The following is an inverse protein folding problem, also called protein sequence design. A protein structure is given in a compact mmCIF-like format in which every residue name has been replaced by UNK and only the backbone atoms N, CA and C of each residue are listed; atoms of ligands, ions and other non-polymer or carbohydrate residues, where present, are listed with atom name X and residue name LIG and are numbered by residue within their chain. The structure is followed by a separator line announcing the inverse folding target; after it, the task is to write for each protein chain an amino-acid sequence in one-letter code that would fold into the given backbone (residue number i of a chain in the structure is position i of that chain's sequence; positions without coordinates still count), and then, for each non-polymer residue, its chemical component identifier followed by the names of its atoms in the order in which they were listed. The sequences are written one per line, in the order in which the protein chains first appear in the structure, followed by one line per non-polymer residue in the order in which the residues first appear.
data_IF_177113344546
#
_entry.id   IF_177113344546
#
_cell.length_a   1.000
_cell.length_b   1.000
_cell.length_c   1.000
_cell.angle_alpha   90.00
_cell.angle_beta   90.00
_cell.angle_gamma   90.00
#
_symmetry.space_group_name_H-M   'P 1'
#
loop_
_entity.id
_entity.type
_entity.pdbx_description
1 polymer ?
#
# COMPACT_ATOMS: atom_id res chain seq x y z
N UNK A 1 -26.49 -16.14 -18.60
CA UNK A 1 -26.13 -14.88 -17.93
C UNK A 1 -24.72 -15.02 -17.63
N UNK A 2 -24.39 -14.41 -18.71
CA UNK A 2 -22.79 -14.55 -19.05
C UNK A 2 -21.89 -13.08 -18.87
N UNK A 3 -22.99 -12.01 -18.44
CA UNK A 3 -22.18 -10.57 -17.89
C UNK A 3 -21.13 -10.28 -17.57
N UNK A 4 -20.30 -11.69 -16.29
CA UNK A 4 -19.85 -11.03 -15.18
C UNK A 4 -18.09 -11.30 -15.47
N UNK A 5 -18.05 -12.31 -17.03
CA UNK A 5 -16.84 -12.96 -17.19
C UNK A 5 -15.85 -11.81 -18.14
N UNK A 6 -15.64 -10.80 -18.29
CA UNK A 6 -14.93 -9.39 -18.93
C UNK A 6 -14.41 -8.46 -17.91
N UNK A 7 -14.82 -9.20 -16.80
CA UNK A 7 -14.54 -7.79 -15.73
C UNK A 7 -13.12 -8.81 -15.36
N UNK A 8 -11.98 -7.89 -14.89
CA UNK A 8 -10.39 -8.49 -14.69
C UNK A 8 -10.94 -9.48 -12.99
N UNK A 9 -10.33 -10.04 -12.70
CA UNK A 9 -10.71 -10.67 -11.13
C UNK A 9 -10.89 -10.12 -10.07
N UNK A 10 -9.80 -9.06 -10.14
CA UNK A 10 -10.05 -7.70 -8.95
C UNK A 10 -11.07 -7.37 -8.48
N UNK A 11 -12.14 -6.49 -9.98
CA UNK A 11 -13.40 -6.20 -9.72
C UNK A 11 -14.20 -7.12 -9.75
N UNK A 12 -13.96 -8.21 -9.45
CA UNK A 12 -15.01 -9.61 -9.31
C UNK A 12 -14.96 -9.57 -7.97
N UNK A 13 -13.79 -9.94 -6.96
CA UNK A 13 -13.17 -10.06 -6.26
C UNK A 13 -14.24 -10.32 -4.94
N UNK A 14 -14.60 -8.77 -4.75
CA UNK A 14 -15.26 -8.54 -3.47
C UNK A 14 -16.58 -8.87 -3.70
N UNK A 15 -17.21 -9.03 -4.61
CA UNK A 15 -18.76 -9.74 -4.90
C UNK A 15 -18.58 -11.42 -5.01
N UNK A 16 -17.78 -12.36 -4.69
CA UNK A 16 -17.29 -13.39 -5.16
C UNK A 16 -16.93 -13.89 -3.73
N UNK A 17 -16.40 -13.20 -3.01
CA UNK A 17 -15.47 -13.61 -1.78
C UNK A 17 -15.70 -12.83 -0.95
N UNK A 18 -16.88 -11.68 -1.18
CA UNK A 18 -17.00 -10.89 0.10
C UNK A 18 -16.09 -9.87 0.70
N UNK A 19 -15.13 -10.20 -0.07
CA UNK A 19 -13.89 -8.87 0.17
C UNK A 19 -12.92 -9.19 -0.98
N UNK A 20 -11.98 -7.79 -1.21
CA UNK A 20 -10.94 -7.75 -2.06
C UNK A 20 -9.57 -7.71 -1.09
N UNK A 21 -8.52 -8.18 -2.00
CA UNK A 21 -7.05 -7.75 -1.35
C UNK A 21 -6.73 -6.07 -1.19
N UNK A 22 -8.15 -5.50 -1.56
CA UNK A 22 -8.04 -3.76 -1.16
C UNK A 22 -8.93 -3.63 -0.23
N UNK A 23 -9.37 -4.82 0.64
CA UNK A 23 -9.91 -4.32 1.73
C UNK A 23 -9.52 -5.40 3.28
N UNK A 24 -8.63 -4.99 3.31
CA UNK A 24 -7.37 -5.54 4.51
C UNK A 24 -8.79 -6.53 5.61
N UNK A 25 -8.86 -7.59 6.28
CA UNK A 25 -9.05 -7.89 7.42
C UNK A 25 -8.71 -7.38 8.70
N UNK A 26 -8.91 -7.71 9.87
CA UNK A 26 -8.24 -7.46 11.18
C UNK A 26 -6.92 -7.97 11.02
N UNK A 27 -5.99 -6.92 11.38
CA UNK A 27 -4.77 -7.64 11.54
C UNK A 27 -4.03 -7.64 10.08
N UNK A 28 -5.03 -7.45 8.86
CA UNK A 28 -4.22 -7.56 7.74
C UNK A 28 -3.56 -6.92 7.56
N UNK A 29 -2.77 -6.24 6.48
CA UNK A 29 -1.80 -5.33 5.98
C UNK A 29 -1.98 -5.00 4.94
N UNK A 30 -2.28 -3.67 4.22
CA UNK A 30 -1.78 -3.47 2.59
C UNK A 30 -0.42 -3.45 2.41
N UNK A 31 -0.85 -3.33 1.01
CA UNK A 31 0.20 -3.40 -0.21
C UNK A 31 1.61 -2.62 0.76
N UNK A 32 2.74 -3.20 1.09
CA UNK A 32 3.84 -2.04 1.27
C UNK A 32 4.33 -1.38 -0.04
N UNK A 33 5.24 -0.30 0.41
CA UNK A 33 5.13 0.53 -0.73
C UNK A 33 6.46 0.81 -0.52
N UNK A 34 7.64 0.95 -2.03
CA UNK A 34 9.33 1.75 -1.49
C UNK A 34 8.66 3.42 -1.83
N UNK A 35 9.92 3.95 -1.78
CA UNK A 35 9.68 5.47 -2.10
C UNK A 35 9.42 5.65 -4.03
N UNK A 36 10.11 4.68 -4.35
CA UNK A 36 9.97 4.55 -5.67
C UNK A 36 8.15 4.67 -6.44
N UNK A 37 7.14 3.59 -5.39
CA UNK A 37 5.85 3.32 -6.01
C UNK A 37 5.18 5.01 -4.83
N UNK A 38 6.49 5.83 -3.83
CA UNK A 38 5.17 6.60 -3.57
C UNK A 38 5.32 7.61 -4.65
N UNK A 39 6.62 8.24 -5.12
CA UNK A 39 7.01 8.81 -6.33
C UNK A 39 5.95 8.79 -7.36
N UNK A 40 5.54 7.70 -8.19
CA UNK A 40 5.10 7.49 -8.95
C UNK A 40 3.15 7.43 -8.81
N UNK A 41 2.74 7.65 -7.82
CA UNK A 41 1.80 7.66 -7.29
C UNK A 41 1.65 9.03 -6.93
N UNK A 42 2.10 9.94 -6.37
CA UNK A 42 2.58 11.05 -6.43
C UNK A 42 2.34 12.26 -8.18
N UNK A 43 3.45 11.85 -8.44
CA UNK A 43 3.81 12.12 -10.22
C UNK A 43 2.03 12.24 -10.81
N UNK A 44 1.64 10.72 -10.56
CA UNK A 44 0.67 10.17 -11.64
C UNK A 44 -1.10 11.09 -11.09
N UNK A 45 -0.96 11.69 -9.86
CA UNK A 45 -2.44 11.71 -8.88
C UNK A 45 -2.19 13.56 -8.75
N UNK A 46 -1.24 13.88 -8.45
CA UNK A 46 -0.58 15.25 -7.75
C UNK A 46 -1.11 14.87 -6.41
N UNK A 47 -1.29 13.51 -5.60
CA UNK A 47 -1.65 13.93 -4.34
C UNK A 47 -0.41 14.01 -3.49
N UNK A 48 -0.88 14.87 -2.28
CA UNK A 48 0.59 14.65 -1.44
C UNK A 48 0.42 12.98 -0.65
N UNK A 49 1.49 12.87 -0.41
CA UNK A 49 2.00 11.27 0.30
C UNK A 49 1.05 10.76 1.58
N UNK A 50 0.82 12.32 2.23
CA UNK A 50 0.05 11.80 3.26
C UNK A 50 -1.37 11.12 3.07
N UNK A 51 -2.41 11.28 2.05
CA UNK A 51 -3.64 11.27 1.49
C UNK A 51 -3.11 9.70 1.17
N UNK A 52 -2.19 8.83 1.09
CA UNK A 52 -2.27 7.64 0.17
C UNK A 52 -1.35 6.65 1.27
N UNK A 53 -0.14 6.96 2.09
CA UNK A 53 0.56 6.29 2.60
C UNK A 53 0.45 6.42 3.98
N UNK A 54 0.41 4.97 4.51
CA UNK A 54 0.21 4.78 6.16
C UNK A 54 1.97 4.18 6.82
N UNK A 55 2.12 5.38 7.59
CA UNK A 55 3.66 5.05 8.16
C UNK A 55 3.13 4.03 9.23
N UNK A 56 4.02 2.60 9.14
CA UNK A 56 3.81 1.87 10.59
C UNK A 56 4.98 1.97 11.04
N UNK A 57 5.51 2.33 12.43
CA UNK A 57 6.46 1.88 13.39
C UNK A 57 6.64 0.48 13.66
N UNK A 58 7.44 -0.17 13.39
CA UNK A 58 8.24 -1.55 14.15
C UNK A 58 8.51 -1.50 14.89
N UNK A 59 8.71 -2.53 15.59
CA UNK A 59 9.94 -3.10 16.35
C UNK A 59 11.12 -3.46 15.64
N UNK A 60 12.12 -4.09 15.43
CA UNK A 60 13.52 -4.38 15.26
C UNK A 60 13.29 -5.46 14.78
N UNK A 61 12.72 -6.43 15.85
CA UNK A 61 12.75 -7.75 15.60
C UNK A 61 11.31 -8.21 14.65
N UNK A 62 10.78 -6.95 14.68
CA UNK A 62 9.34 -7.22 13.83
C UNK A 62 9.71 -7.11 12.31
N UNK A 63 10.53 -5.91 12.01
CA UNK A 63 11.22 -5.30 11.21
C UNK A 63 11.88 -6.88 10.47
N UNK A 64 12.87 -7.65 11.01
CA UNK A 64 13.73 -8.25 10.58
C UNK A 64 12.94 -9.73 9.70
N UNK A 65 11.71 -9.93 10.86
CA UNK A 65 10.66 -11.00 10.91
C UNK A 65 9.85 -10.52 9.45
N UNK A 66 9.70 -9.26 9.17
CA UNK A 66 8.94 -9.48 7.61
C UNK A 66 10.03 -9.02 7.03
N UNK A 67 10.94 -8.84 6.72
CA UNK A 67 12.04 -9.23 5.77
C UNK A 67 12.14 -10.69 5.28
N UNK A 68 12.50 -11.54 6.61
CA UNK A 68 12.60 -12.87 6.19
C UNK A 68 11.37 -13.43 6.09
N UNK A 69 10.04 -13.38 6.40
CA UNK A 69 9.11 -14.25 5.86
C UNK A 69 8.59 -13.47 4.20
N UNK A 70 9.18 -12.30 4.12
CA UNK A 70 9.07 -11.69 2.25
C UNK A 70 10.12 -11.27 1.87
N UNK A 71 11.05 -12.32 0.94
CA UNK A 71 12.56 -12.50 0.36
C UNK A 71 12.37 -11.17 -0.54
N UNK A 72 11.62 -10.96 -0.82
CA UNK A 72 11.71 -9.40 -1.90
C UNK A 72 11.68 -8.43 -1.57
N UNK A 73 11.64 -8.08 0.00
CA UNK A 73 11.64 -6.75 0.62
C UNK A 73 13.07 -6.86 1.41
N UNK A 74 13.96 -8.08 1.51
CA UNK A 74 14.83 -7.99 2.28
C UNK A 74 15.82 -6.69 2.12
N UNK A 75 15.98 -6.13 2.85
CA UNK A 75 17.05 -4.67 2.81
C UNK A 75 16.17 -3.56 3.34
N UNK A 76 14.75 -3.84 3.13
CA UNK A 76 13.81 -2.46 3.30
C UNK A 76 13.83 -2.23 4.18
N UNK A 77 14.33 -2.58 5.64
CA UNK A 77 14.30 -1.62 6.92
C UNK A 77 15.98 -1.17 6.85
N UNK A 78 16.64 -1.04 6.53
CA UNK A 78 18.22 -1.09 6.46
C UNK A 78 18.53 0.34 7.25
N UNK A 79 18.15 1.54 7.03
CA UNK A 79 17.78 2.94 7.41
C UNK A 79 16.76 2.90 8.14
N UNK A 80 15.54 2.34 8.72
CA UNK A 80 14.46 2.69 9.15
C UNK A 80 14.09 1.49 9.63
N UNK A 81 12.91 1.33 10.57
CA UNK A 81 11.76 0.53 10.85
C UNK A 81 10.49 1.05 10.54
N UNK A 82 10.15 2.10 9.95
CA UNK A 82 8.69 2.27 9.87
C UNK A 82 8.67 1.97 8.39
N UNK A 83 7.51 0.64 8.03
CA UNK A 83 7.08 0.33 6.77
C UNK A 83 6.21 1.46 6.44
N UNK A 84 6.56 1.78 5.03
CA UNK A 84 5.18 2.25 4.51
C UNK A 84 4.48 1.41 3.94
N UNK A 85 2.87 1.80 4.08
CA UNK A 85 1.61 0.91 4.31
C UNK A 85 1.10 1.75 2.50
N UNK A 86 0.57 1.29 1.93
CA UNK A 86 -0.94 1.83 1.25
C UNK A 86 -2.13 1.93 2.68
N UNK A 87 -2.87 3.75 2.47
CA UNK A 87 -3.57 3.67 3.39
C UNK A 87 -4.89 2.95 2.90
N UNK A 88 -5.69 2.72 4.27
CA UNK A 88 -6.83 2.62 4.11
C UNK A 88 -7.57 3.69 4.60
N UNK A 89 -9.16 3.98 4.39
CA UNK A 89 -10.27 4.80 4.68
C UNK A 89 -11.44 4.04 5.15
N UNK A 90 -12.07 4.27 5.70
CA UNK A 90 -13.65 3.14 5.17
C UNK A 90 -13.49 1.65 5.80
N UNK A 91 -12.17 1.31 6.18
CA UNK A 91 -12.02 -0.38 5.85
C UNK A 91 -11.60 -0.56 4.59
N UNK A 92 -10.95 0.42 3.56
CA UNK A 92 -10.83 0.09 2.14
C UNK A 92 -9.54 1.03 1.96
N UNK A 93 -8.76 0.42 0.85
CA UNK A 93 -8.02 0.74 -0.26
C UNK A 93 -8.17 2.27 -0.70
N UNK A 94 -6.86 3.88 -0.50
CA UNK A 94 -8.00 5.14 -0.77
C UNK A 94 -8.34 4.51 -2.30
N UNK A 95 -7.16 3.84 -2.78
CA UNK A 95 -7.48 4.06 -4.48
C UNK A 95 -8.54 2.50 -4.94
N UNK A 96 -9.57 1.72 -3.99
CA UNK A 96 -10.54 0.98 -4.36
C UNK A 96 -11.66 1.99 -4.92
N UNK A 97 -12.07 1.95 -6.22
CA UNK A 97 -13.35 2.45 -6.47
C UNK A 97 -14.03 1.14 -7.04
N UNK A 98 -15.69 1.75 -7.75
CA UNK A 98 -16.45 0.70 -7.63
C UNK A 98 -16.39 -0.08 -8.74
N UNK A 99 -15.22 -0.11 -9.52
CA UNK A 99 -14.94 -1.28 -10.68
C UNK A 99 -13.42 -1.73 -10.27
N UNK A 100 -13.22 -1.60 -8.93
CA UNK A 100 -11.94 -1.92 -8.88
C UNK A 100 -11.03 -0.44 -8.24
N UNK A 101 -9.62 -1.05 -8.64
CA UNK A 101 -8.25 0.04 -8.45
C UNK A 101 -8.34 1.00 -9.09
N UNK A 102 -8.40 1.96 -8.89
CA UNK A 102 -8.43 3.33 -9.60
C UNK A 102 -7.07 4.22 -10.10
N UNK A 103 -6.05 3.79 -10.00
CA UNK A 103 -4.61 3.48 -10.40
C UNK A 103 -4.94 2.56 -11.49
N UNK A 104 -4.11 3.08 -12.94
CA UNK A 104 -3.73 2.50 -13.58
C UNK A 104 -2.72 1.60 -13.62
N UNK A 105 -2.34 0.51 -14.37
CA UNK A 105 -1.41 -0.54 -13.99
C UNK A 105 0.21 -0.02 -13.99
N UNK A 106 0.14 1.09 -15.06
CA UNK A 106 1.86 1.47 -14.90
C UNK A 106 2.11 2.71 -13.73
N UNK A 107 1.12 2.84 -12.74
CA UNK A 107 1.10 3.58 -11.51
C UNK A 107 0.91 3.00 -10.47
N UNK A 108 0.32 1.89 -10.39
CA UNK A 108 0.43 1.04 -9.40
C UNK A 108 1.19 0.54 -8.50
N UNK A 109 1.57 0.24 -7.09
CA UNK A 109 2.53 -0.44 -6.42
C UNK A 109 3.28 -1.60 -6.84
N UNK A 110 4.61 -1.71 -7.15
CA UNK A 110 4.98 -3.19 -7.56
C UNK A 110 4.19 -4.16 -6.77
N UNK A 111 3.82 -4.12 -5.24
CA UNK A 111 4.02 -5.41 -4.86
C UNK A 111 2.21 -5.54 -5.09
N UNK A 112 1.50 -4.45 -5.59
CA UNK A 112 0.07 -4.71 -5.66
C UNK A 112 -0.16 -5.66 -7.16
N UNK A 113 1.20 -4.77 -8.39
CA UNK A 113 1.29 -5.84 -9.30
C UNK A 113 1.62 -7.30 -9.29
N UNK A 114 2.41 -7.58 -8.22
CA UNK A 114 2.98 -8.55 -7.82
C UNK A 114 1.65 -9.93 -7.42
N UNK A 115 0.84 -9.22 -6.60
CA UNK A 115 -0.30 -10.22 -5.64
C UNK A 115 -1.35 -11.09 -6.86
N UNK A 116 -1.01 -12.10 -6.84
CA UNK A 116 -1.14 -13.13 -5.57
C UNK A 116 0.38 -13.54 -5.34
N UNK A 117 1.83 -13.22 -6.10
CA UNK A 117 2.81 -14.17 -6.13
C UNK A 117 3.37 -13.03 -5.07
N UNK A 118 4.31 -14.19 -4.71
CA UNK A 118 5.35 -14.07 -3.19
C UNK A 118 6.97 -14.13 -4.20
N UNK A 119 7.99 -13.50 -4.43
CA UNK A 119 9.41 -13.54 -4.85
C UNK A 119 9.79 -14.56 -3.77
N UNK A 120 10.30 -15.78 -3.92
CA UNK A 120 11.32 -16.73 -3.19
C UNK A 120 12.81 -16.60 -3.76
N UNK A 121 13.89 -17.57 -3.17
CA UNK A 121 15.43 -17.65 -3.40
C UNK A 121 15.28 -17.71 -5.01
N UNK A 122 14.87 -18.82 -5.08
CA UNK A 122 14.60 -19.58 -6.39
C UNK A 122 13.02 -19.60 -7.04
N UNK A 123 12.92 -18.11 -7.72
CA UNK A 123 11.57 -18.19 -8.39
C UNK A 123 10.43 -17.25 -7.22
N UNK A 124 8.85 -18.04 -7.40
CA UNK A 124 8.02 -17.18 -6.71
C UNK A 124 7.25 -18.37 -6.13
N UNK A 125 6.64 -17.74 -5.23
CA UNK A 125 5.13 -18.84 -4.33
C UNK A 125 3.77 -18.21 -4.64
N UNK A 126 2.59 -18.58 -3.69
CA UNK A 126 1.49 -17.92 -3.95
C UNK A 126 1.77 -17.06 -2.62
N UNK A 127 1.07 -15.90 -2.50
CA UNK A 127 0.81 -15.15 -1.36
C UNK A 127 0.13 -15.56 -0.25
N UNK A 128 -0.70 -16.48 -1.39
CA UNK A 128 -2.44 -16.84 -0.31
C UNK A 128 -2.41 -18.24 -0.69
N UNK A 129 -2.86 -18.92 0.59
CA UNK A 129 -3.36 -20.38 0.18
C UNK A 129 -4.91 -20.61 -0.77
N UNK A 130 -5.10 -21.79 -0.88
CA UNK A 130 -5.75 -22.45 -2.31
C UNK A 130 -7.26 -23.02 -1.17
N UNK A 131 -8.19 -22.35 -1.55
CA UNK A 131 -9.30 -23.43 -0.43
C UNK A 131 -9.88 -24.29 -1.31
N UNK A 132 -9.76 -24.24 -3.10
CA UNK A 132 -9.86 -25.19 -4.20
C UNK A 132 -11.44 -25.32 -4.27
N UNK A 133 -12.56 -24.40 -3.69
CA UNK A 133 -13.61 -23.35 -4.04
C UNK A 133 -13.92 -22.31 -3.81
N UNK A 134 -14.56 -21.43 -4.52
CA UNK A 134 -14.53 -20.27 -4.44
C UNK A 134 -16.19 -20.10 -3.25
N UNK A 135 -16.96 -21.28 -2.95
CA UNK A 135 -18.08 -20.70 -1.99
C UNK A 135 -16.89 -21.53 -0.74
N UNK A 136 -15.74 -22.30 -0.89
CA UNK A 136 -15.23 -22.10 0.39
C UNK A 136 -14.48 -21.27 1.19
N UNK A 137 -13.67 -20.69 0.15
CA UNK A 137 -12.97 -19.66 0.17
C UNK A 137 -13.60 -18.15 0.66
N UNK A 138 -14.58 -18.22 0.20
CA UNK A 138 -15.80 -16.96 0.86
C UNK A 138 -15.96 -16.83 2.12
N UNK A 139 -16.19 -18.43 2.83
CA UNK A 139 -16.60 -18.77 3.73
C UNK A 139 -15.78 -18.39 4.98
N UNK A 140 -14.01 -18.83 4.55
CA UNK A 140 -13.04 -19.18 5.50
C UNK A 140 -12.92 -17.93 6.41
N UNK A 141 -13.17 -16.94 6.24
CA UNK A 141 -12.82 -15.61 6.63
C UNK A 141 -11.15 -15.31 6.49
N UNK A 142 -10.52 -16.20 5.88
CA UNK A 142 -9.06 -15.64 5.44
C UNK A 142 -8.60 -14.99 4.28
N UNK A 143 -7.46 -14.62 4.28
CA UNK A 143 -7.48 -14.27 2.90
C UNK A 143 -6.87 -14.48 1.65
N UNK A 144 -8.09 -14.26 0.26
CA UNK A 144 -8.01 -15.26 -0.50
C UNK A 144 -8.11 -14.55 -1.73
N UNK A 145 -7.49 -15.02 -2.96
CA UNK A 145 -7.73 -14.22 -3.78
C UNK A 145 -8.40 -15.00 -5.32
N UNK A 146 -9.50 -14.22 -5.80
CA UNK A 146 -10.21 -15.02 -6.89
C UNK A 146 -9.93 -15.75 -7.73
N UNK A 147 -8.83 -15.31 -8.63
CA UNK A 147 -8.29 -15.40 -9.54
C UNK A 147 -7.02 -16.62 -9.50
N UNK A 148 -6.58 -16.67 -7.75
CA UNK A 148 -6.14 -18.22 -7.29
C UNK A 148 -6.97 -19.39 -7.06
N UNK A 149 -8.46 -19.11 -6.65
CA UNK A 149 -9.11 -20.18 -6.51
C UNK A 149 -9.65 -20.85 -8.12
N UNK A 150 -10.00 -19.73 -8.98
CA UNK A 150 -10.52 -20.05 -9.92
C UNK A 150 -9.54 -20.79 -11.54
N UNK A 151 -7.75 -20.78 -10.72
CA UNK A 151 -6.96 -20.87 -11.78
C UNK A 151 -6.92 -22.37 -11.68
N UNK A 152 -6.93 -23.36 -12.67
CA UNK A 152 -6.86 -24.44 -13.01
C UNK A 152 -5.19 -25.25 -12.77
N UNK A 153 -4.25 -23.92 -13.36
CA UNK A 153 -3.09 -24.06 -13.34
C UNK A 153 -2.10 -22.63 -13.01
N UNK A 154 -0.96 -22.96 -12.97
CA UNK A 154 0.62 -21.41 -13.02
C UNK A 154 0.21 -20.81 -13.95
N UNK A 155 -0.04 -21.49 -15.25
CA UNK A 155 0.11 -20.98 -16.12
C UNK A 155 -1.54 -19.85 -16.78
N UNK A 156 -2.59 -21.04 -15.96
CA UNK A 156 -3.97 -20.28 -16.27
C UNK A 156 -4.38 -19.17 -15.17
N UNK A 157 -3.62 -19.20 -14.31
CA UNK A 157 -2.97 -17.90 -12.87
C UNK A 157 -2.26 -16.58 -13.97
N UNK A 158 -1.65 -16.89 -14.24
CA UNK A 158 -0.69 -15.92 -15.38
C UNK A 158 -1.18 -15.17 -15.98
N UNK A 159 -1.97 -15.66 -16.63
CA UNK A 159 -2.96 -15.35 -17.77
C UNK A 159 -4.07 -14.43 -17.36
N UNK A 160 -5.02 -14.93 -16.46
CA UNK A 160 -5.40 -14.31 -15.33
C UNK A 160 -5.08 -12.79 -15.13
N UNK A 161 -3.61 -12.49 -14.89
CA UNK A 161 -3.58 -11.17 -14.56
C UNK A 161 -2.53 -10.59 -16.15
N UNK A 162 -2.79 -11.32 -17.06
CA UNK A 162 -2.34 -10.69 -18.43
C UNK A 162 -0.35 -10.80 -18.11
N UNK A 163 0.08 -11.84 -17.68
CA UNK A 163 1.51 -11.62 -17.35
C UNK A 163 2.10 -13.22 -17.76
N UNK A 164 3.33 -12.92 -17.94
CA UNK A 164 3.77 -14.21 -18.58
C UNK A 164 4.73 -14.49 -17.45
N UNK A 165 5.73 -15.75 -17.45
CA UNK A 165 7.00 -16.02 -16.47
C UNK A 165 7.79 -15.06 -16.78
N UNK A 166 8.07 -14.37 -18.18
CA UNK A 166 9.45 -13.18 -17.79
C UNK A 166 8.78 -11.73 -17.36
N UNK A 167 7.20 -11.39 -17.67
CA UNK A 167 7.04 -10.42 -16.98
C UNK A 167 6.64 -10.29 -15.23
N UNK A 168 6.55 -11.62 -15.08
CA UNK A 168 6.42 -11.97 -13.63
C UNK A 168 8.03 -11.55 -12.71
N UNK A 169 8.98 -12.44 -13.91
CA UNK A 169 10.21 -12.04 -13.10
C UNK A 169 10.79 -10.53 -12.77
N UNK A 170 10.19 -9.43 -14.91
CA UNK A 170 10.59 -8.25 -14.25
C UNK A 170 9.91 -7.49 -13.37
N UNK A 171 9.13 -8.06 -12.75
CA UNK A 171 8.23 -6.89 -11.76
C UNK A 171 9.39 -7.83 -10.38
N UNK A 172 9.34 -9.22 -10.09
CA UNK A 172 10.34 -9.13 -9.02
C UNK A 172 11.32 -8.26 -9.26
N UNK A 173 12.21 -8.44 -9.86
CA UNK A 173 13.28 -7.57 -9.97
C UNK A 173 13.26 -6.09 -9.62
N UNK A 174 12.37 -5.32 -10.48
CA UNK A 174 11.68 -4.40 -10.40
C UNK A 174 11.41 -3.99 -8.74
N UNK A 175 10.47 -5.06 -8.08
CA UNK A 175 10.63 -4.80 -6.40
C UNK A 175 11.85 -4.66 -5.81
N UNK A 176 12.82 -5.82 -5.63
CA UNK A 176 14.50 -5.89 -5.47
C UNK A 176 14.90 -4.74 -5.71
N UNK A 177 15.48 -3.98 -6.83
CA UNK A 177 15.80 -2.81 -7.23
C UNK A 177 15.37 -1.51 -6.22
N UNK A 178 13.99 -1.49 -6.37
CA UNK A 178 13.25 -0.20 -5.43
C UNK A 178 13.31 -0.26 -4.16
N UNK A 179 12.95 -1.72 -3.83
CA UNK A 179 13.59 -2.28 -2.12
C UNK A 179 15.12 -1.49 -1.78
N UNK A 180 15.92 -2.02 -2.58
CA UNK A 180 17.44 -1.58 -2.67
C UNK A 180 17.80 0.18 -2.32
N UNK A 181 16.59 0.97 -3.03
CA UNK A 181 17.07 2.14 -3.30
C UNK A 181 15.80 2.68 -2.20
N UNK A 182 15.75 1.96 -1.23
CA UNK A 182 14.49 2.23 0.04
C UNK A 182 15.38 2.18 1.22
N UNK A 183 14.86 3.20 1.82
CA UNK A 183 14.93 4.71 2.28
C UNK A 183 16.42 5.27 2.31
N UNK A 184 17.23 4.88 0.94
CA UNK A 184 18.36 5.34 1.07
C UNK A 184 18.39 6.69 1.40
N UNK A 185 18.84 7.56 2.87
CA UNK A 185 18.82 9.06 2.78
C UNK A 185 19.20 9.96 1.63
N UNK A 186 18.50 10.32 1.12
CA UNK A 186 18.24 11.62 0.06
C UNK A 186 18.74 12.57 1.55
N UNK A 187 20.53 12.76 1.39
CA UNK A 187 20.83 13.30 2.47
C UNK A 187 20.43 14.73 3.04
N UNK A 188 20.46 14.50 4.65
CA UNK A 188 19.78 15.72 5.04
C UNK A 188 19.57 16.82 4.28
N UNK A 189 18.74 17.01 3.73
CA UNK A 189 18.24 18.28 3.35
C UNK A 189 18.02 19.59 4.89
N UNK A 190 19.46 20.29 5.02
CA UNK A 190 19.64 20.96 6.36
C UNK A 190 18.12 21.89 6.49
N UNK A 191 17.75 21.13 7.48
CA UNK A 191 16.42 22.35 8.20
C UNK A 191 17.17 23.35 8.19
N UNK A 192 16.59 24.52 7.02
CA UNK A 192 16.64 26.03 7.43
C UNK A 192 16.00 26.05 8.43
N UNK A 193 17.18 26.74 8.99
CA UNK A 193 16.27 27.40 10.45
C UNK A 193 15.40 27.97 10.39
N UNK A 194 14.56 28.22 11.24
CA UNK A 194 13.58 29.53 10.95
C UNK A 194 13.84 30.79 11.36
N UNK A 195 13.96 31.54 10.60
CA UNK A 195 14.48 32.96 11.05
C UNK A 195 13.36 33.24 12.24
N UNK A 196 13.94 33.57 13.00
CA UNK A 196 13.33 34.29 14.51
C UNK A 196 13.00 35.30 13.80
N UNK A 197 11.78 35.79 13.81
CA UNK A 197 11.03 36.87 13.98
C UNK A 197 11.22 37.66 14.76
N UNK A 198 11.59 38.79 14.90
CA UNK A 198 12.35 39.44 16.40
C UNK A 198 11.21 39.93 16.79
N UNK A 199 10.94 39.65 18.29
CA UNK A 199 10.36 40.07 19.49
C UNK A 199 11.01 41.75 19.26
N UNK A 200 9.94 42.29 19.53
CA UNK A 200 9.69 44.20 19.86
C UNK A 200 8.19 44.51 18.99
N UNK A 201 7.34 44.16 20.16
CA UNK A 201 6.33 46.01 20.27
C UNK A 201 5.45 45.42 21.45
N UNK A 202 5.96 45.26 22.87
CA UNK A 202 4.89 45.82 23.61
C UNK A 202 4.22 47.14 24.11
N UNK A 203 3.06 47.20 23.41
CA UNK A 203 2.38 48.38 24.11
C UNK A 203 1.55 48.10 24.90
N UNK A 204 2.17 48.41 26.04
CA UNK A 204 1.37 49.38 27.42
C UNK A 204 0.00 49.84 27.44
N UNK A 205 -1.04 49.63 27.10
CA UNK A 205 -2.12 50.62 27.60
C UNK A 205 -3.12 49.84 28.80
N UNK A 206 -2.70 50.63 30.01
CA UNK A 206 -3.41 50.71 30.92
C UNK A 206 -4.73 51.16 30.76
N UNK A 207 -5.74 50.63 31.95
CA UNK A 207 -7.18 49.94 31.65
C UNK A 207 -7.97 51.94 32.07
N UNK A 208 -8.82 51.92 31.03
CA UNK A 208 -10.11 53.36 31.80
C UNK A 208 -11.10 52.31 31.81
N UNK A 209 -11.58 52.51 33.23
CA UNK A 209 -12.67 52.47 34.10
C UNK A 209 -13.85 53.37 33.46
N UNK A 210 -14.51 52.55 33.05
CA UNK A 210 -16.15 53.41 32.99
C UNK A 210 -17.47 53.12 33.68
N UNK A 211 -17.98 53.81 34.53
CA UNK A 211 -18.96 53.78 35.45
C UNK A 211 -20.24 53.19 34.64
N UNK A 212 -21.15 52.18 35.74
CA UNK A 212 -22.18 52.23 35.70
C UNK A 212 -23.05 53.27 35.25
N UNK A 213 -24.28 53.32 34.90
CA UNK A 213 -25.38 54.52 34.82
C UNK A 213 -26.72 53.81 34.79
N UNK A 214 -27.51 52.58 35.94
CA UNK A 214 -29.22 52.21 35.77
C UNK A 214 -29.57 53.39 35.68
N UNK A 215 -30.76 53.21 34.27
CA UNK A 215 -31.96 53.70 34.44
C UNK A 215 -33.02 52.64 34.19
#
# INVERSE_FOLDING_TARGET
MTAGKDRSPCARCAEALGRSCCQPGPGERLATLTATDVERIRTATGWRQERFVEHEPLAAEEALAYEARRPGYRGYFRTTTVRWGLRAEGGACVFLGNDGCTLSPATRPTACLLYPFEPREHGWTLAVERSGSVELAARSGEPRCLAAEEARSRGALLRGFAIDVGGLTALIDRLRAEVKAHPQSLGFVKSREPRSVGEAAECDRSPRLRRARLR
#
